data_IF_802447150752
#
_entry.id   IF_802447150752
#
_cell.length_a   1.000
_cell.length_b   1.000
_cell.length_c   1.000
_cell.angle_alpha   90.00
_cell.angle_beta   90.00
_cell.angle_gamma   90.00
#
_symmetry.space_group_name_H-M   'P 1'
#
loop_
_entity.id
_entity.type
_entity.pdbx_description
1 polymer ?
#
# COMPACT_ATOMS: atom_id res chain seq x y z
N UNK A 1 0.40 14.14 -18.39
CA UNK A 1 -1.12 14.72 -17.97
C UNK A 1 -1.13 14.99 -16.44
N UNK A 2 -0.77 15.66 -16.08
CA UNK A 2 -1.03 16.11 -14.72
C UNK A 2 -1.57 17.49 -14.98
N UNK A 3 -1.97 18.18 -15.83
CA UNK A 3 -3.01 19.21 -16.20
C UNK A 3 -3.97 19.09 -16.52
N UNK A 4 -4.47 18.04 -16.49
CA UNK A 4 -6.20 18.22 -17.30
C UNK A 4 -7.39 18.17 -15.52
N UNK A 5 -8.18 18.80 -15.52
CA UNK A 5 -9.31 18.74 -14.53
C UNK A 5 -9.54 17.38 -14.44
N UNK A 6 -10.17 16.87 -13.54
CA UNK A 6 -10.81 15.79 -13.61
C UNK A 6 -10.76 14.54 -12.13
N UNK A 7 -11.09 13.33 -11.89
CA UNK A 7 -10.96 12.83 -10.52
C UNK A 7 -10.39 11.97 -11.10
N UNK A 8 -9.29 10.92 -9.96
CA UNK A 8 -8.24 10.45 -10.63
C UNK A 8 -8.56 9.53 -9.37
N UNK A 9 -8.25 8.30 -9.16
CA UNK A 9 -8.50 6.84 -7.69
C UNK A 9 -7.27 6.60 -8.28
N UNK A 10 -6.74 6.34 -6.69
CA UNK A 10 -5.09 5.74 -6.46
C UNK A 10 -5.23 4.73 -6.80
N UNK A 11 -4.14 3.91 -7.23
CA UNK A 11 -3.73 2.42 -7.93
C UNK A 11 -3.25 1.60 -6.35
N UNK A 12 -2.83 2.43 -5.51
CA UNK A 12 -2.43 1.28 -4.65
C UNK A 12 -2.85 0.56 -3.90
N UNK A 13 -4.53 0.08 -3.57
CA UNK A 13 -4.89 -1.06 -3.82
C UNK A 13 -5.55 -2.50 -4.70
N UNK A 14 -4.55 -2.89 -4.98
CA UNK A 14 -5.21 -4.02 -5.75
C UNK A 14 -6.01 -4.44 -6.00
N UNK A 15 -7.01 -4.55 -4.74
CA UNK A 15 -7.91 -4.92 -4.39
C UNK A 15 -9.02 -3.95 -5.10
N UNK A 16 -9.32 -3.29 -4.71
CA UNK A 16 -9.66 -1.61 -5.21
C UNK A 16 -9.41 -1.60 -6.67
N UNK A 17 -8.51 -2.15 -7.59
CA UNK A 17 -8.25 -2.12 -8.91
C UNK A 17 -8.73 -2.68 -9.38
N UNK A 18 -9.09 -4.55 -8.88
CA UNK A 18 -9.82 -5.22 -9.03
C UNK A 18 -11.47 -5.27 -9.59
N UNK A 19 -11.68 -4.49 -8.23
CA UNK A 19 -13.29 -4.41 -7.98
C UNK A 19 -13.70 -3.39 -8.79
N UNK A 20 -13.05 -2.38 -9.36
CA UNK A 20 -13.41 -0.95 -10.29
C UNK A 20 -13.21 -1.54 -12.31
N UNK A 21 -12.20 -2.49 -12.39
CA UNK A 21 -12.26 -2.89 -13.74
C UNK A 21 -13.21 -4.28 -13.90
N UNK A 22 -13.16 -4.55 -12.79
CA UNK A 22 -14.54 -5.71 -12.82
C UNK A 22 -15.86 -5.54 -12.74
N UNK A 23 -15.99 -4.63 -11.82
CA UNK A 23 -17.49 -4.11 -11.43
C UNK A 23 -17.94 -2.49 -11.90
N UNK A 24 -16.98 -2.02 -12.28
CA UNK A 24 -17.16 -0.44 -12.51
C UNK A 24 -15.91 -0.04 -13.61
N UNK A 25 -16.26 -0.83 -15.00
CA UNK A 25 -14.98 -1.07 -16.19
C UNK A 25 -15.22 0.75 -16.45
N UNK A 26 -16.21 1.14 -16.40
CA UNK A 26 -16.42 2.57 -16.95
C UNK A 26 -15.43 4.06 -15.69
N UNK A 27 -15.30 3.25 -14.75
CA UNK A 27 -14.56 3.88 -13.84
C UNK A 27 -13.39 3.53 -13.94
N UNK A 28 -12.53 2.52 -14.31
CA UNK A 28 -11.24 1.96 -14.57
C UNK A 28 -10.10 2.54 -15.44
N UNK A 29 -11.09 4.07 -16.10
CA UNK A 29 -10.03 4.40 -17.04
C UNK A 29 -9.38 5.85 -16.15
N UNK A 30 -9.95 6.16 -14.79
CA UNK A 30 -10.02 7.38 -14.10
C UNK A 30 -8.80 6.34 -13.08
N UNK A 31 -8.05 5.23 -12.78
CA UNK A 31 -6.74 4.97 -12.31
C UNK A 31 -5.78 5.54 -12.72
N UNK A 32 -5.27 6.18 -11.55
CA UNK A 32 -4.39 6.30 -11.31
C UNK A 32 -2.82 5.65 -12.34
N UNK A 33 -2.49 6.19 -13.33
CA UNK A 33 -1.17 5.12 -14.22
C UNK A 33 0.04 5.34 -13.81
N UNK A 34 -0.06 4.77 -12.56
CA UNK A 34 1.07 4.55 -11.41
C UNK A 34 1.02 3.22 -10.93
N UNK A 35 2.18 2.56 -10.82
CA UNK A 35 2.66 1.42 -10.08
C UNK A 35 2.27 1.19 -8.16
N UNK A 36 1.78 0.53 -7.50
CA UNK A 36 1.42 0.33 -6.80
C UNK A 36 2.86 0.80 -5.86
N UNK A 37 2.82 1.23 -4.64
CA UNK A 37 4.17 1.05 -3.58
C UNK A 37 4.66 0.04 -3.39
N UNK A 38 4.04 -1.43 -4.17
CA UNK A 38 5.25 -2.56 -3.53
C UNK A 38 6.06 -2.73 -5.06
N UNK A 39 4.85 -2.74 -5.94
CA UNK A 39 5.88 -2.53 -6.95
C UNK A 39 6.51 -1.68 -7.65
N UNK A 40 6.72 -0.60 -7.51
CA UNK A 40 7.46 0.83 -7.59
C UNK A 40 8.83 0.33 -6.44
N UNK A 41 8.77 0.16 -5.18
CA UNK A 41 9.70 -0.13 -4.61
C UNK A 41 10.41 -1.50 -5.07
N UNK A 42 9.75 -2.50 -5.69
CA UNK A 42 10.35 -3.54 -5.95
C UNK A 42 11.38 -3.18 -7.22
N UNK A 43 10.85 -2.29 -8.22
CA UNK A 43 11.71 -1.99 -9.02
C UNK A 43 12.66 -1.17 -8.79
N UNK A 44 12.62 -0.50 -7.67
CA UNK A 44 13.59 0.66 -7.43
C UNK A 44 15.08 -0.56 -6.79
N UNK A 45 14.29 -1.35 -5.98
CA UNK A 45 15.32 -2.46 -5.53
C UNK A 45 16.41 -2.83 -6.64
N UNK A 46 15.72 -3.27 -7.54
CA UNK A 46 16.32 -3.53 -8.30
C UNK A 46 17.09 -2.36 -9.39
N UNK A 47 17.24 -1.34 -9.70
CA UNK A 47 17.62 -0.30 -10.18
C UNK A 47 18.67 -0.09 -9.24
N UNK A 48 18.76 -0.39 -7.82
CA UNK A 48 20.28 -0.33 -7.04
C UNK A 48 20.88 -1.42 -6.81
N UNK A 49 20.51 -2.80 -6.82
CA UNK A 49 21.19 -3.66 -6.38
C UNK A 49 21.01 -4.82 -7.80
N UNK A 50 20.93 -4.26 -8.90
CA UNK A 50 20.64 -4.93 -9.92
C UNK A 50 19.82 -5.88 -10.61
N UNK A 51 19.68 -6.15 -12.01
CA UNK A 51 17.81 -6.64 -11.98
C UNK A 51 18.02 -8.46 -12.13
N UNK A 52 18.95 -8.86 -11.37
CA UNK A 52 18.62 -10.55 -10.86
C UNK A 52 18.04 -9.99 -9.58
N UNK A 53 18.08 -9.09 -8.90
CA UNK A 53 17.53 -9.31 -7.50
C UNK A 53 16.13 -9.83 -7.33
N UNK A 54 16.64 -10.63 -6.55
CA UNK A 54 14.92 -11.14 -6.07
C UNK A 54 14.32 -10.44 -4.76
N UNK A 55 12.68 -9.88 -5.17
CA UNK A 55 12.03 -9.07 -4.41
C UNK A 55 11.02 -9.57 -3.71
N UNK A 56 11.13 -10.06 -2.70
CA UNK A 56 10.11 -11.00 -2.05
C UNK A 56 9.30 -9.68 -1.24
N UNK A 57 7.48 -9.36 -0.99
CA UNK A 57 6.71 -8.58 -0.63
C UNK A 57 6.22 -9.67 1.10
N UNK A 58 6.39 -8.77 2.25
CA UNK A 58 5.54 -9.51 3.06
C UNK A 58 4.94 -8.25 3.56
N UNK A 59 3.37 -8.88 4.01
CA UNK A 59 2.39 -7.88 4.08
C UNK A 59 0.95 -8.65 4.51
N UNK A 60 -0.04 -7.70 5.04
CA UNK A 60 -1.57 -8.21 5.69
C UNK A 60 -1.82 -8.38 4.49
N UNK A 61 -1.95 -8.33 3.06
CA UNK A 61 -2.76 -8.36 1.88
C UNK A 61 -2.70 -9.49 1.11
N UNK A 62 -3.82 -10.30 1.13
CA UNK A 62 -3.68 -11.66 0.01
C UNK A 62 -3.65 -10.97 -1.28
N UNK A 63 -4.50 -9.75 -1.76
CA UNK A 63 -4.31 -8.84 -3.25
C UNK A 63 -3.15 -8.80 -3.51
N UNK A 64 -2.31 -8.92 -2.87
CA UNK A 64 -1.00 -8.76 -3.05
C UNK A 64 -0.07 -9.66 -3.84
N UNK A 65 -0.49 -10.68 -3.54
CA UNK A 65 -0.25 -12.32 -4.20
C UNK A 65 -0.45 -12.46 -5.70
N UNK A 66 -1.68 -11.66 -6.20
CA UNK A 66 -2.38 -11.81 -6.59
C UNK A 66 -1.60 -10.60 -8.28
N UNK A 67 -1.34 -9.44 -7.74
CA UNK A 67 -0.70 -8.33 -8.15
C UNK A 67 0.86 -8.55 -8.05
N UNK A 68 1.28 -9.18 -7.57
CA UNK A 68 3.04 -9.76 -7.93
C UNK A 68 2.94 -10.77 -8.72
N UNK A 69 2.22 -11.58 -9.10
CA UNK A 69 2.05 -12.70 -10.86
C UNK A 69 1.45 -11.26 -11.79
N UNK A 70 0.44 -10.82 -11.58
CA UNK A 70 0.30 -10.27 -12.59
C UNK A 70 0.90 -9.01 -13.35
N UNK A 71 2.04 -8.95 -12.57
CA UNK A 71 3.33 -7.73 -12.51
C UNK A 71 4.64 -7.78 -12.73
N UNK A 72 4.92 -8.13 -13.80
CA UNK A 72 6.05 -8.09 -14.68
C UNK A 72 7.04 -7.55 -14.11
N UNK A 73 8.30 -7.68 -13.24
CA UNK A 73 9.50 -6.70 -12.92
C UNK A 73 9.24 -6.53 -11.81
N UNK A 74 7.96 -6.74 -11.22
CA UNK A 74 7.69 -5.88 -9.80
C UNK A 74 8.35 -7.25 -8.53
N UNK A 75 7.41 -6.85 -7.84
CA UNK A 75 7.97 -7.83 -6.52
C UNK A 75 7.75 -9.44 -7.21
N UNK A 76 8.69 -10.71 -6.52
CA UNK A 76 8.88 -11.97 -7.27
C UNK A 76 7.78 -12.41 -6.46
N UNK A 77 7.35 -12.73 -5.07
CA UNK A 77 6.83 -13.03 -4.46
C UNK A 77 6.38 -12.53 -3.55
N UNK A 78 4.57 -12.53 -3.38
CA UNK A 78 4.21 -11.87 -1.95
C UNK A 78 3.79 -12.97 -0.82
N UNK A 79 3.81 -12.91 0.21
CA UNK A 79 3.40 -13.27 1.16
C UNK A 79 2.92 -12.81 2.15
N UNK A 80 2.26 -13.28 2.81
CA UNK A 80 1.37 -12.96 4.16
C UNK A 80 2.23 -13.14 5.47
N UNK A 81 2.02 -12.36 6.42
CA UNK A 81 2.59 -12.22 7.83
C UNK A 81 2.55 -13.73 7.92
N UNK A 82 1.36 -14.19 8.08
CA UNK A 82 1.32 -15.82 8.83
C UNK A 82 2.38 -16.75 8.06
N UNK A 83 1.97 -16.85 6.06
CA UNK A 83 2.84 -17.36 5.90
C UNK A 83 4.50 -17.36 5.86
N UNK A 84 4.99 -15.89 5.89
CA UNK A 84 6.29 -15.49 6.76
C UNK A 84 6.56 -16.00 7.65
N UNK A 85 5.65 -16.44 9.00
CA UNK A 85 6.05 -16.84 10.25
C UNK A 85 5.75 -18.33 10.23
N UNK A 86 5.30 -18.94 9.52
CA UNK A 86 5.11 -20.43 8.69
C UNK A 86 6.73 -20.73 8.28
N UNK A 87 7.12 -20.16 7.18
CA UNK A 87 8.65 -20.26 6.87
C UNK A 87 9.65 -20.20 7.56
N UNK A 88 9.77 -19.17 8.70
CA UNK A 88 10.39 -18.80 9.80
C UNK A 88 10.39 -19.50 10.79
N UNK A 89 9.63 -20.16 10.69
CA UNK A 89 9.12 -21.36 12.43
C UNK A 89 9.90 -22.50 11.26
N UNK A 90 9.46 -22.92 10.69
CA UNK A 90 9.97 -24.13 9.76
C UNK A 90 11.65 -24.32 9.69
N UNK A 91 12.04 -22.87 9.32
CA UNK A 91 13.32 -22.86 9.01
C UNK A 91 14.09 -22.60 10.52
N UNK A 92 13.46 -22.63 11.78
CA UNK A 92 14.32 -22.84 13.41
C UNK A 92 14.45 -21.14 13.71
N UNK A 93 13.84 -20.52 13.16
CA UNK A 93 13.74 -18.88 13.60
C UNK A 93 12.85 -18.63 14.32
N UNK A 94 12.52 -19.19 15.30
CA UNK A 94 11.39 -18.98 16.20
C UNK A 94 11.20 -17.58 16.62
N UNK A 95 10.24 -16.92 16.98
CA UNK A 95 9.95 -15.75 17.85
C UNK A 95 11.01 -15.42 18.89
N UNK A 96 11.23 -16.71 19.51
CA UNK A 96 11.77 -16.27 20.86
C UNK A 96 13.54 -16.33 20.58
N UNK A 97 13.57 -17.18 19.39
CA UNK A 97 15.34 -16.86 18.87
C UNK A 97 15.76 -15.46 18.44
N UNK A 98 15.00 -14.93 17.66
CA UNK A 98 14.88 -13.65 16.94
C UNK A 98 14.74 -12.35 18.23
N UNK A 99 13.89 -12.52 19.42
CA UNK A 99 14.09 -11.95 20.37
C UNK A 99 15.82 -11.67 21.19
N UNK A 100 16.21 -13.24 20.96
CA UNK A 100 17.73 -13.24 21.85
C UNK A 100 18.84 -12.81 20.70
N UNK A 101 18.39 -12.70 19.71
CA UNK A 101 19.81 -13.01 18.68
C UNK A 101 19.74 -11.34 18.69
N UNK A 102 21.01 -10.69 18.61
CA UNK A 102 21.15 -9.25 18.38
C UNK A 102 21.28 -8.71 17.07
N UNK A 103 21.11 -7.74 16.56
CA UNK A 103 20.37 -7.36 15.34
C UNK A 103 21.70 -7.26 14.61
N UNK A 104 21.71 -8.12 13.70
CA UNK A 104 22.69 -7.93 12.49
C UNK A 104 23.10 -6.66 11.99
N UNK A 105 24.65 -6.31 12.33
CA UNK A 105 24.96 -4.90 12.31
C UNK A 105 25.40 -5.18 10.13
N UNK A 106 24.73 -5.97 9.97
CA UNK A 106 25.26 -5.85 8.55
C UNK A 106 24.20 -4.54 7.81
N UNK A 107 24.20 -3.38 7.22
CA UNK A 107 24.01 -2.65 6.63
C UNK A 107 22.78 -3.14 5.76
N UNK A 108 21.39 -2.99 6.38
CA UNK A 108 20.60 -3.29 5.49
C UNK A 108 20.72 -1.97 4.66
N UNK A 109 20.59 -2.17 3.08
CA UNK A 109 20.94 -1.00 2.58
C UNK A 109 19.27 -0.33 2.24
N UNK A 110 18.29 -0.71 2.91
CA UNK A 110 16.88 0.23 3.16
C UNK A 110 17.25 1.06 3.91
N UNK A 111 17.02 2.16 2.68
CA UNK A 111 16.91 3.35 2.62
C UNK A 111 15.44 3.41 3.71
N UNK A 112 15.10 3.63 4.88
CA UNK A 112 13.85 3.58 5.89
C UNK A 112 12.58 4.29 4.61
N UNK A 113 11.83 3.71 4.71
CA UNK A 113 10.97 4.08 4.29
C UNK A 113 10.12 5.12 4.28
N UNK A 114 10.93 6.34 5.40
CA UNK A 114 10.37 7.20 5.95
C UNK A 114 8.88 7.92 6.04
N UNK A 115 8.67 8.53 5.43
CA UNK A 115 7.20 9.01 5.60
C UNK A 115 6.00 8.02 4.73
N UNK A 116 6.84 6.98 3.59
CA UNK A 116 5.90 5.97 2.96
C UNK A 116 5.78 4.66 4.29
N UNK A 117 6.31 4.72 5.33
CA UNK A 117 5.52 4.33 6.47
C UNK A 117 3.81 4.39 6.85
N UNK A 118 3.22 5.45 6.30
CA UNK A 118 2.40 6.07 6.63
C UNK A 118 1.62 5.66 5.50
N UNK A 119 1.75 4.93 4.22
CA UNK A 119 1.10 4.26 3.34
C UNK A 119 0.00 3.20 3.54
N UNK A 120 0.20 2.72 4.46
CA UNK A 120 -0.19 1.19 5.22
C UNK A 120 -2.00 2.05 6.55
N UNK A 121 -1.61 3.25 6.30
CA UNK A 121 -3.10 4.19 7.36
C UNK A 121 -3.51 4.84 5.87
N UNK A 122 -5.12 5.39 6.16
CA UNK A 122 -5.99 5.64 5.50
C UNK A 122 -5.81 7.60 5.30
N UNK A 123 -5.72 7.79 4.27
CA UNK A 123 -4.53 9.02 4.25
C UNK A 123 -3.63 9.23 4.35
N UNK A 124 -2.88 8.29 4.12
CA UNK A 124 -1.21 7.89 4.58
C UNK A 124 -0.49 8.11 3.16
N UNK A 125 -1.07 7.79 2.28
CA UNK A 125 -0.55 8.07 0.71
C UNK A 125 -0.66 9.93 0.47
N UNK A 126 -1.76 10.31 0.87
CA UNK A 126 -2.72 11.89 0.23
C UNK A 126 -1.11 12.90 1.49
N UNK A 127 -1.05 11.99 2.72
CA UNK A 127 0.04 12.95 3.22
C UNK A 127 1.53 13.28 2.81
N UNK A 128 1.50 11.62 2.44
CA UNK A 128 3.26 11.59 1.89
C UNK A 128 3.27 12.79 0.35
N UNK A 129 2.21 12.87 -0.27
CA UNK A 129 2.04 13.48 -1.82
C UNK A 129 1.99 14.98 -1.03
N UNK A 130 0.84 15.68 -0.40
CA UNK A 130 0.65 16.94 0.22
C UNK A 130 2.16 17.78 0.57
N UNK A 131 3.87 16.96 1.09
CA UNK A 131 4.49 17.27 1.80
C UNK A 131 5.70 17.54 0.78
N UNK A 132 5.65 16.53 -0.42
CA UNK A 132 6.84 16.50 -1.40
C UNK A 132 6.49 17.41 -2.60
N UNK A 133 5.20 17.53 -2.76
CA UNK A 133 4.77 18.09 -4.34
C UNK A 133 4.35 19.28 -3.97
N UNK A 134 4.25 20.52 -4.70
CA UNK A 134 3.86 21.78 -4.48
C UNK A 134 2.41 21.83 -5.30
N UNK A 135 1.62 20.66 -4.92
CA UNK A 135 0.06 20.23 -5.30
C UNK A 135 -0.52 21.39 -4.77
N UNK A 136 -0.48 22.29 -5.38
CA UNK A 136 -1.83 23.58 -4.98
C UNK A 136 -3.16 23.36 -5.05
N UNK A 137 -3.12 22.88 -6.27
CA UNK A 137 -4.38 22.82 -7.37
C UNK A 137 -5.37 21.58 -7.59
N UNK A 138 -4.99 20.66 -6.71
CA UNK A 138 -5.80 19.43 -6.38
C UNK A 138 -6.63 19.15 -5.06
N UNK A 139 -7.59 18.93 -4.94
CA UNK A 139 -8.45 18.13 -3.89
C UNK A 139 -8.21 16.84 -3.22
N UNK A 140 -8.12 16.67 -2.50
CA UNK A 140 -7.39 15.21 -1.91
C UNK A 140 -8.77 14.36 -1.14
N UNK A 141 -9.08 13.49 -1.23
CA UNK A 141 -10.00 12.77 -0.09
C UNK A 141 -9.39 11.08 -0.28
N UNK A 142 -9.57 10.73 1.18
CA UNK A 142 -9.76 9.31 1.29
C UNK A 142 -10.76 8.40 1.57
N UNK A 143 -10.81 7.36 1.23
CA UNK A 143 -11.92 6.67 1.53
C UNK A 143 -11.81 5.13 1.98
N UNK A 144 -12.26 4.22 3.05
CA UNK A 144 -11.76 2.94 2.77
C UNK A 144 -13.14 2.08 3.44
N UNK A 145 -12.77 0.83 3.12
CA UNK A 145 -14.14 0.38 2.91
C UNK A 145 -14.41 -0.43 1.80
N UNK A 146 -15.01 -1.11 1.30
CA UNK A 146 -15.94 -1.48 -0.04
C UNK A 146 -16.74 -0.89 0.11
N UNK A 147 -17.79 -1.43 0.81
CA UNK A 147 -19.53 -0.67 1.10
C UNK A 147 -19.24 0.61 0.82
N UNK A 148 -18.55 1.77 1.19
CA UNK A 148 -17.96 3.03 1.07
C UNK A 148 -17.47 3.44 0.14
N UNK A 149 -17.04 2.80 -0.56
CA UNK A 149 -16.63 2.74 -1.93
C UNK A 149 -17.53 2.64 -3.05
N UNK A 150 -17.89 1.40 -2.69
CA UNK A 150 -19.17 1.32 -3.91
C UNK A 150 -20.28 2.75 -3.66
N UNK A 151 -20.65 2.92 -2.55
CA UNK A 151 -21.47 4.07 -1.95
C UNK A 151 -20.94 5.23 -3.25
N UNK A 152 -19.49 5.85 -2.67
CA UNK A 152 -18.99 6.84 -3.76
C UNK A 152 -19.07 6.55 -4.78
N UNK A 153 -18.78 5.66 -5.69
CA UNK A 153 -18.96 4.78 -7.24
C UNK A 153 -20.11 5.10 -7.77
N UNK A 154 -21.31 4.86 -6.86
CA UNK A 154 -22.61 5.19 -7.37
C UNK A 154 -23.06 6.54 -7.52
N UNK A 155 -22.74 7.90 -6.58
CA UNK A 155 -23.02 8.72 -6.01
C UNK A 155 -22.10 9.52 -7.19
N UNK A 156 -20.98 9.21 -7.51
CA UNK A 156 -19.90 9.86 -8.30
C UNK A 156 -20.98 10.13 -9.84
N UNK A 157 -20.50 11.92 -9.61
CA UNK A 157 -21.07 12.56 -11.27
C UNK A 157 -19.61 13.42 -11.48
N UNK A 158 -19.51 13.24 -13.16
CA UNK A 158 -18.55 13.80 -13.60
C UNK A 158 -18.21 15.23 -13.92
N UNK A 159 -19.26 15.85 -13.16
CA UNK A 159 -19.31 17.40 -13.92
C UNK A 159 -17.93 18.25 -12.80
N UNK A 160 -17.09 17.55 -12.60
CA UNK A 160 -16.09 18.41 -12.10
C UNK A 160 -15.05 19.06 -12.99
N UNK A 161 -14.83 20.51 -12.96
CA UNK A 161 -14.21 21.65 -13.65
C UNK A 161 -12.87 21.63 -12.48
N UNK A 162 -12.80 20.92 -11.17
CA UNK A 162 -11.61 20.29 -10.25
C UNK A 162 -10.27 19.11 -10.55
N UNK A 163 -9.52 19.49 -10.00
CA UNK A 163 -8.74 18.25 -10.08
C UNK A 163 -8.82 17.54 -8.51
N UNK A 164 -9.08 16.56 -8.82
CA UNK A 164 -9.63 16.03 -7.53
C UNK A 164 -8.93 14.01 -7.45
N UNK A 165 -7.67 13.69 -6.20
CA UNK A 165 -7.01 12.74 -6.31
C UNK A 165 -8.19 12.02 -4.86
N UNK A 166 -8.55 10.64 -4.75
CA UNK A 166 -9.34 9.60 -3.93
C UNK A 166 -8.18 8.71 -4.16
N UNK A 167 -8.24 8.98 -2.39
CA UNK A 167 -7.17 7.21 -2.04
C UNK A 167 -8.19 6.63 -1.73
N UNK A 168 -8.41 5.31 -2.45
CA UNK A 168 -9.13 4.33 -2.40
C UNK A 168 -8.25 2.90 -1.39
N UNK A 169 -8.76 2.14 -0.75
CA UNK A 169 -8.50 1.16 0.51
C UNK A 169 -9.73 0.41 1.01
N UNK A 170 -9.33 -0.91 0.24
CA UNK A 170 -10.64 -2.11 0.33
C UNK A 170 -11.03 -2.19 2.03
N UNK A 171 -9.91 -2.08 3.04
CA UNK A 171 -9.68 -2.32 4.21
C UNK A 171 -10.23 -1.45 5.12
N UNK A 172 -10.85 -1.60 5.72
CA UNK A 172 -11.47 -0.04 6.42
C UNK A 172 -10.41 0.05 7.64
N UNK A 173 -9.89 1.71 7.42
CA UNK A 173 -8.94 2.28 8.26
C UNK A 173 -7.44 1.91 7.47
N UNK A 174 -7.21 1.16 6.22
CA UNK A 174 -6.37 0.80 5.81
C UNK A 174 -5.47 -0.57 5.41
N UNK A 175 -4.56 -0.68 5.48
CA UNK A 175 -4.00 -2.33 5.44
C UNK A 175 -3.82 -2.71 6.71
N UNK A 176 -3.15 -1.65 7.91
CA UNK A 176 -3.15 -1.90 9.07
C UNK A 176 -4.42 -2.75 9.51
N UNK A 177 -5.46 -3.21 8.98
CA UNK A 177 -6.42 -3.87 9.78
C UNK A 177 -6.85 -4.56 8.19
N UNK A 178 -5.67 -5.06 7.61
CA UNK A 178 -6.22 -5.65 6.35
C UNK A 178 -6.36 -7.75 6.55
N UNK A 179 -6.79 -8.61 6.11
CA UNK A 179 -7.40 -9.59 5.85
C UNK A 179 -6.27 -10.44 7.23
N UNK A 180 -4.77 -10.02 6.96
CA UNK A 180 -4.16 -11.44 7.83
C UNK A 180 -3.64 -10.33 8.65
N UNK A 181 -4.19 -9.42 9.53
CA UNK A 181 -3.37 -8.92 10.17
C UNK A 181 -4.40 -9.45 11.80
N UNK A 182 -3.48 -10.42 12.31
CA UNK A 182 -3.67 -11.28 13.60
C UNK A 182 -3.06 -10.50 14.87
N UNK A 183 -4.27 -9.30 14.91
CA UNK A 183 -3.60 -8.56 16.03
C UNK A 183 -4.82 -8.65 17.49
N UNK A 184 -4.81 -8.40 18.00
CA UNK A 184 -5.47 -8.60 19.55
C UNK A 184 -5.76 -6.89 19.67
N UNK A 185 -5.19 -6.20 19.18
CA UNK A 185 -5.37 -4.39 19.53
C UNK A 185 -6.40 -3.98 18.41
N UNK A 186 -7.27 -3.16 18.62
CA UNK A 186 -8.55 -2.50 18.47
C UNK A 186 -7.67 -1.91 16.96
N UNK A 187 -8.42 -0.85 16.26
CA UNK A 187 -8.54 -0.69 14.85
C UNK A 187 -7.15 0.38 15.24
N UNK A 188 -7.73 1.58 16.21
CA UNK A 188 -7.38 2.95 16.81
C UNK A 188 -6.18 2.31 17.59
N UNK A 189 -5.67 1.52 18.16
CA UNK A 189 -4.38 0.93 19.14
C UNK A 189 -3.13 0.66 17.92
N UNK A 190 -4.10 0.31 16.86
CA UNK A 190 -2.85 -0.14 15.67
C UNK A 190 -2.36 0.95 14.66
N UNK A 191 -3.22 1.62 14.64
CA UNK A 191 -3.43 3.19 14.09
C UNK A 191 -2.76 4.06 15.27
N UNK A 192 -2.27 4.19 16.44
CA UNK A 192 -1.81 5.51 16.95
C UNK A 192 0.11 4.00 17.01
N UNK A 193 0.01 3.13 17.05
CA UNK A 193 1.18 2.40 17.01
C UNK A 193 2.02 2.70 15.83
N UNK A 194 1.08 2.74 14.87
CA UNK A 194 1.60 3.13 13.40
C UNK A 194 2.24 4.33 13.24
N UNK A 195 1.26 5.39 13.56
CA UNK A 195 1.79 7.02 13.69
C UNK A 195 3.32 7.06 14.59
N UNK A 196 2.93 6.42 16.16
CA UNK A 196 4.25 6.53 16.56
C UNK A 196 5.27 6.38 16.77
N UNK A 197 5.67 4.97 15.81
CA UNK A 197 6.64 4.33 15.00
C UNK A 197 7.35 5.07 13.93
N UNK A 198 6.57 5.73 12.98
CA UNK A 198 6.74 6.71 11.93
C UNK A 198 7.41 8.12 12.20
N UNK A 199 6.99 8.64 13.39
CA UNK A 199 7.22 9.77 13.64
C UNK A 199 9.00 9.55 14.86
N UNK A 200 9.79 8.28 15.34
CA UNK A 200 10.57 8.07 15.51
C UNK A 200 11.66 8.24 14.54
N UNK A 201 11.35 7.70 12.83
CA UNK A 201 11.89 8.05 12.41
C UNK A 201 12.22 9.31 11.36
#
# INVERSE_FOLDING_TARGET
>A
NRQQPGTWFSSCCPAVVQYLCKYHPEQADRLAPIDSPMQAHAQYIRSRLGPQTKVIFAGPCIAKKQESEDFPGGADLALTFDELRTWLEEEGLSAEFLQKSKPCAHNHTSQQAARGAYYPIEGGMIATMKEHASITDTSFMSFTGLQNIRQILEHFSEQREEKIFIELMACEGGCINGPIMSSSHSLAVRRWRTLQETQKR
#
